data_IF_493626418498
#
_entry.id   IF_493626418498
#
_cell.length_a   1.000
_cell.length_b   1.000
_cell.length_c   1.000
_cell.angle_alpha   90.00
_cell.angle_beta   90.00
_cell.angle_gamma   90.00
#
_symmetry.space_group_name_H-M   'P 1'
#
loop_
_entity.id
_entity.type
_entity.pdbx_description
1 polymer ?
#
# COMPACT_ATOMS: atom_id res chain seq x y z
N UNK A 1 18.66 -3.63 10.41
CA UNK A 1 17.66 -4.15 11.78
C UNK A 1 16.21 -4.32 10.99
N UNK A 2 15.97 -5.85 11.37
CA UNK A 2 14.68 -6.26 10.82
C UNK A 2 13.59 -6.06 11.95
N UNK A 3 13.79 -5.51 13.07
CA UNK A 3 12.46 -6.11 13.93
C UNK A 3 11.40 -4.93 14.08
N UNK A 4 11.18 -3.74 13.39
CA UNK A 4 10.43 -2.49 14.23
C UNK A 4 9.17 -2.42 13.24
N UNK A 5 8.87 -3.31 12.06
CA UNK A 5 7.21 -2.88 11.28
C UNK A 5 6.47 -3.58 11.27
N UNK A 6 6.52 -4.64 12.24
CA UNK A 6 5.00 -5.18 12.40
C UNK A 6 4.36 -3.99 13.28
N UNK A 7 4.66 -3.71 14.37
CA UNK A 7 4.36 -2.66 15.26
C UNK A 7 3.61 -1.25 13.74
N UNK A 8 4.33 -0.94 13.26
CA UNK A 8 4.57 0.26 12.68
C UNK A 8 3.37 0.03 11.18
N UNK A 9 3.02 -1.27 11.02
CA UNK A 9 1.81 -1.60 9.90
C UNK A 9 0.85 -1.84 10.66
N UNK A 10 0.96 -1.87 11.63
CA UNK A 10 -0.19 -2.42 13.02
C UNK A 10 -0.87 -1.07 13.51
N UNK A 11 0.30 0.11 13.50
CA UNK A 11 -0.33 1.61 13.90
C UNK A 11 -0.61 2.32 12.26
N UNK A 12 -0.45 2.39 10.99
CA UNK A 12 -0.94 2.38 9.72
C UNK A 12 -2.44 2.21 9.36
N UNK A 13 -2.83 0.71 10.00
CA UNK A 13 -4.31 0.32 9.41
C UNK A 13 -5.29 0.25 10.56
N UNK A 14 -4.69 0.79 11.78
CA UNK A 14 -5.51 0.40 13.04
C UNK A 14 -6.46 1.89 12.79
N UNK A 15 -7.96 1.48 12.86
CA UNK A 15 -9.19 2.61 12.61
C UNK A 15 -9.30 3.50 13.69
N UNK A 16 -8.55 3.03 14.95
CA UNK A 16 -9.12 3.54 16.27
C UNK A 16 -8.03 4.56 16.53
N UNK A 17 -6.66 4.39 15.85
CA UNK A 17 -5.55 4.72 16.05
C UNK A 17 -5.36 6.25 15.69
N UNK A 18 -5.98 7.63 15.96
CA UNK A 18 -5.29 8.89 15.08
C UNK A 18 -4.41 9.09 14.41
N UNK A 19 -3.41 8.29 14.97
CA UNK A 19 -2.01 8.54 14.20
C UNK A 19 -1.95 7.37 12.63
N UNK A 20 -2.74 6.88 12.54
CA UNK A 20 -2.95 6.04 11.39
C UNK A 20 -3.03 6.81 10.69
N UNK A 21 -2.44 6.43 9.22
CA UNK A 21 -2.68 6.65 8.03
C UNK A 21 -4.05 6.74 7.29
N UNK A 22 -4.46 5.73 7.80
CA UNK A 22 -5.93 5.62 6.97
C UNK A 22 -6.79 6.47 8.18
N UNK A 23 -6.50 6.43 9.21
CA UNK A 23 -7.64 7.49 9.93
C UNK A 23 -7.74 9.14 9.42
N UNK A 24 -5.77 9.27 9.12
CA UNK A 24 -6.32 10.83 8.55
C UNK A 24 -6.86 11.12 7.21
N UNK A 25 -6.28 9.69 6.18
CA UNK A 25 -7.34 9.79 5.08
C UNK A 25 -8.67 10.00 5.28
N UNK A 26 -9.66 9.21 6.03
CA UNK A 26 -10.69 8.89 6.42
C UNK A 26 -11.19 10.67 7.25
N UNK A 27 -10.28 10.98 7.62
CA UNK A 27 -11.01 12.62 8.14
C UNK A 27 -10.89 13.70 7.15
N UNK A 28 -9.71 13.70 6.64
CA UNK A 28 -9.22 14.20 5.05
C UNK A 28 -10.23 13.85 4.23
N UNK A 29 -10.56 13.05 3.82
CA UNK A 29 -12.02 13.00 2.40
C UNK A 29 -12.83 12.35 2.90
N UNK A 30 -13.57 12.06 4.41
CA UNK A 30 -14.67 11.18 4.60
C UNK A 30 -14.84 10.20 4.07
N UNK A 31 -14.03 9.58 3.61
CA UNK A 31 -14.25 8.35 2.97
C UNK A 31 -13.59 7.16 4.18
N UNK A 32 -15.21 6.22 4.08
CA UNK A 32 -14.86 4.96 5.13
C UNK A 32 -14.51 3.79 4.49
N UNK A 33 -13.34 3.12 5.55
CA UNK A 33 -12.96 2.21 4.78
C UNK A 33 -13.62 0.56 5.05
N UNK A 34 -14.24 -0.07 4.00
CA UNK A 34 -15.05 -1.12 4.42
C UNK A 34 -14.02 -2.48 4.53
N UNK A 35 -13.61 -2.54 5.71
CA UNK A 35 -12.52 -3.51 6.22
C UNK A 35 -13.14 -4.89 6.13
N UNK A 36 -14.37 -5.29 6.30
CA UNK A 36 -15.26 -6.54 5.78
C UNK A 36 -14.94 -7.07 4.26
N UNK A 37 -15.16 -6.50 3.78
CA UNK A 37 -14.87 -6.34 2.04
C UNK A 37 -13.77 -6.65 1.61
N UNK A 38 -12.59 -6.37 2.25
CA UNK A 38 -11.54 -6.15 2.01
C UNK A 38 -10.60 -7.59 1.97
N UNK A 39 -9.91 -7.56 0.81
CA UNK A 39 -9.22 -8.83 0.07
C UNK A 39 -7.46 -9.00 0.35
N UNK A 40 -6.94 -9.89 1.06
CA UNK A 40 -5.57 -9.32 0.61
C UNK A 40 -4.96 -10.17 -0.46
N UNK A 41 -4.67 -9.42 -1.39
CA UNK A 41 -3.94 -9.96 -3.07
C UNK A 41 -2.75 -10.35 -3.04
N UNK A 42 -1.88 -10.14 -2.05
CA UNK A 42 -0.64 -10.81 -1.71
C UNK A 42 -0.23 -10.82 -0.55
N UNK A 43 0.58 -11.69 -0.01
CA UNK A 43 1.21 -11.99 1.28
C UNK A 43 2.89 -12.09 0.65
N UNK A 44 3.78 -11.35 1.47
CA UNK A 44 5.36 -11.90 1.36
C UNK A 44 6.28 -11.57 2.81
N UNK A 45 7.31 -12.36 3.03
CA UNK A 45 7.51 -12.45 4.54
C UNK A 45 8.54 -11.73 4.97
N UNK A 46 9.23 -11.29 3.65
CA UNK A 46 10.59 -10.45 3.54
C UNK A 46 10.13 -9.00 3.44
N UNK A 47 11.27 -8.13 4.08
CA UNK A 47 10.43 -6.70 4.08
C UNK A 47 10.81 -6.21 2.57
N UNK A 48 11.71 -6.60 1.65
CA UNK A 48 11.99 -6.65 0.72
C UNK A 48 10.84 -6.84 -0.58
N UNK A 49 10.42 -7.84 -0.40
CA UNK A 49 9.53 -8.79 -1.38
C UNK A 49 8.15 -7.75 -1.17
N UNK A 50 7.78 -7.66 0.44
CA UNK A 50 6.45 -6.71 0.89
C UNK A 50 6.54 -5.28 0.11
N UNK A 51 7.51 -4.66 -0.13
CA UNK A 51 7.77 -3.21 -0.81
C UNK A 51 7.71 -3.24 -2.36
N UNK A 52 8.04 -4.50 -2.44
CA UNK A 52 8.03 -4.60 -4.04
C UNK A 52 6.48 -5.08 -4.41
N UNK A 53 5.59 -5.87 -3.56
CA UNK A 53 4.28 -6.10 -3.98
C UNK A 53 3.78 -4.72 -3.89
N UNK A 54 4.21 -3.89 -2.81
CA UNK A 54 3.37 -2.58 -2.59
C UNK A 54 3.41 -1.61 -3.60
N UNK A 55 4.77 -1.60 -4.12
CA UNK A 55 5.23 -0.72 -4.98
C UNK A 55 4.50 -1.09 -6.61
N UNK A 56 4.41 -2.36 -6.40
CA UNK A 56 3.37 -2.99 -7.68
C UNK A 56 1.90 -2.71 -7.70
N UNK A 57 1.14 -3.06 -6.57
CA UNK A 57 0.11 -2.72 -6.33
C UNK A 57 -0.15 -1.43 -6.26
N UNK A 58 0.47 -0.17 -6.23
CA UNK A 58 0.42 0.98 -5.80
C UNK A 58 -0.46 1.69 -7.18
N UNK A 59 -1.19 2.32 -7.16
CA UNK A 59 -1.83 3.79 -8.07
C UNK A 59 -2.54 4.42 -7.36
N UNK A 60 -2.96 5.70 -8.43
CA UNK A 60 -3.74 6.96 -7.90
C UNK A 60 -4.56 7.28 -6.65
N UNK A 61 -5.25 6.11 -6.59
CA UNK A 61 -6.27 5.48 -5.81
C UNK A 61 -5.57 5.46 -4.17
N UNK A 62 -4.26 4.72 -4.28
CA UNK A 62 -3.76 4.46 -2.89
C UNK A 62 -3.19 5.64 -1.74
N UNK A 63 -3.99 4.62 -0.57
CA UNK A 63 -3.46 5.87 0.49
C UNK A 63 -1.75 5.41 0.86
N UNK A 64 -1.05 5.12 0.77
CA UNK A 64 0.30 4.89 0.93
C UNK A 64 1.07 5.44 -0.48
N UNK A 65 1.10 7.14 -0.24
CA UNK A 65 2.19 8.07 -1.39
C UNK A 65 3.29 7.96 -0.97
N UNK A 66 4.05 7.21 0.01
CA UNK A 66 5.07 7.07 -0.04
C UNK A 66 5.76 6.07 -0.03
N UNK A 67 5.52 5.31 -1.76
CA UNK A 67 6.73 4.63 -2.06
C UNK A 67 7.41 5.14 -3.03
N UNK A 68 8.84 5.59 -2.75
CA UNK A 68 9.87 5.49 -3.44
C UNK A 68 9.86 4.79 -3.94
N UNK A 69 9.74 4.20 -5.62
CA UNK A 69 9.99 3.47 -6.56
C UNK A 69 10.91 4.16 -7.03
N UNK A 70 12.19 3.27 -7.39
CA UNK A 70 13.81 3.30 -7.44
C UNK A 70 13.53 3.54 -8.90
N UNK A 71 13.94 4.31 -10.01
CA UNK A 71 13.67 4.65 -11.68
C UNK A 71 13.98 4.01 -12.33
N UNK A 72 14.83 2.42 -11.68
CA UNK A 72 14.98 1.17 -12.90
C UNK A 72 13.40 0.59 -12.85
N UNK A 73 12.88 0.23 -11.30
CA UNK A 73 10.94 -0.32 -11.91
C UNK A 73 10.38 0.39 -12.49
N UNK A 74 10.61 1.80 -12.33
CA UNK A 74 9.11 2.60 -12.89
C UNK A 74 8.88 2.15 -14.18
N UNK A 75 9.74 2.33 -15.71
CA UNK A 75 9.62 1.60 -16.59
C UNK A 75 8.68 0.58 -16.55
N UNK A 76 9.31 -0.90 -16.34
CA UNK A 76 8.88 -2.19 -16.38
C UNK A 76 7.16 -2.29 -15.64
N UNK A 77 7.19 -0.88 -14.44
CA UNK A 77 5.68 -1.20 -13.80
C UNK A 77 4.61 -0.63 -14.84
N UNK A 78 5.18 0.75 -15.48
CA UNK A 78 4.18 0.96 -16.36
C UNK A 78 3.64 0.51 -17.35
N UNK A 79 4.66 -0.55 -18.05
CA UNK A 79 4.34 -1.42 -19.13
C UNK A 79 3.64 -3.00 -18.35
N UNK A 80 3.67 -3.27 -17.52
CA UNK A 80 2.41 -4.30 -17.39
C UNK A 80 1.64 -3.75 -16.56
N UNK A 81 1.44 -2.83 -16.27
CA UNK A 81 -0.12 -1.93 -16.09
C UNK A 81 -0.79 -1.41 -16.97
N UNK A 82 -0.15 -1.17 -17.64
CA UNK A 82 -0.47 -0.83 -19.06
C UNK A 82 -1.11 -1.87 -20.17
N UNK A 83 -0.22 -3.18 -19.82
CA UNK A 83 -0.62 -4.36 -20.44
C UNK A 83 -1.76 -5.23 -19.87
N UNK A 84 -2.62 -4.92 -19.05
CA UNK A 84 -3.49 -5.25 -17.88
C UNK A 84 -4.89 -4.34 -18.44
N UNK A 85 -4.70 -3.63 -18.82
CA UNK A 85 -6.14 -2.92 -19.86
C UNK A 85 -6.24 -3.21 -21.38
N UNK A 86 -5.27 -4.13 -21.85
CA UNK A 86 -5.62 -5.26 -23.06
C UNK A 86 -7.00 -6.34 -22.33
N UNK A 87 -7.89 -6.12 -23.26
CA UNK A 87 -8.97 -6.85 -23.26
C UNK A 87 -9.64 -7.33 -22.11
#
# INVERSE_FOLDING_TARGET
MLGSRIPEHKFAVRPSDGLSQVAAHTYETGHKFNFAATKIIAHARCKTSRKLIEVWAFDENSVNRFIDLAPAYRTPRNYLQTGATGV
#
